data_IF_418397915163
#
_entry.id   IF_418397915163
#
_cell.length_a   1.000
_cell.length_b   1.000
_cell.length_c   1.000
_cell.angle_alpha   90.00
_cell.angle_beta   90.00
_cell.angle_gamma   90.00
#
_symmetry.space_group_name_H-M   'P 1'
#
loop_
_entity.id
_entity.type
_entity.pdbx_description
1 polymer ?
#
# COMPACT_ATOMS: atom_id res chain seq x y z
N UNK A 1 25.20 -5.49 -20.79
CA UNK A 1 24.20 -4.75 -21.32
C UNK A 1 22.88 -5.10 -21.02
N UNK A 2 22.31 -4.61 -19.62
CA UNK A 2 21.07 -5.02 -18.73
C UNK A 2 20.13 -3.44 -19.12
N UNK A 3 19.14 -3.65 -19.92
CA UNK A 3 18.11 -3.08 -19.98
C UNK A 3 16.88 -3.37 -18.57
N UNK A 4 16.98 -2.23 -18.39
CA UNK A 4 15.56 -2.57 -17.03
C UNK A 4 14.19 -2.46 -17.89
N UNK A 5 13.43 -3.17 -17.64
CA UNK A 5 12.21 -3.51 -18.32
C UNK A 5 11.00 -2.45 -18.08
N UNK A 6 10.56 -2.13 -18.97
CA UNK A 6 8.79 -1.17 -18.91
C UNK A 6 7.77 -1.95 -18.46
N UNK A 7 7.34 -1.63 -17.97
CA UNK A 7 5.88 -2.03 -17.55
C UNK A 7 4.73 -0.31 -17.96
N UNK A 8 3.63 -0.64 -18.37
CA UNK A 8 2.67 0.74 -18.47
C UNK A 8 2.23 0.96 -16.86
N UNK A 9 1.95 1.87 -17.03
CA UNK A 9 1.36 2.57 -15.64
C UNK A 9 -0.42 2.36 -15.70
N UNK A 10 -0.87 1.37 -14.82
CA UNK A 10 -2.08 0.78 -14.65
C UNK A 10 -2.82 2.02 -14.39
N UNK A 11 -4.37 2.24 -14.62
CA UNK A 11 -5.06 3.23 -13.98
C UNK A 11 -5.50 2.57 -12.25
N UNK A 12 -5.25 3.44 -11.45
CA UNK A 12 -5.47 2.79 -9.96
C UNK A 12 -6.61 3.22 -9.22
N UNK A 13 -7.10 4.45 -9.89
CA UNK A 13 -7.90 5.67 -9.59
C UNK A 13 -9.26 4.88 -9.25
N UNK A 14 -10.38 5.26 -8.24
CA UNK A 14 -11.44 4.75 -8.00
C UNK A 14 -11.46 2.80 -7.85
N UNK A 15 -10.40 2.43 -7.30
CA UNK A 15 -10.23 1.16 -6.88
C UNK A 15 -10.02 1.66 -5.35
N UNK A 16 -10.41 0.40 -4.75
CA UNK A 16 -9.89 0.70 -2.72
C UNK A 16 -8.53 0.80 -2.99
N UNK A 17 -8.05 1.16 -2.05
CA UNK A 17 -6.32 1.09 -1.73
C UNK A 17 -5.44 -0.38 -1.32
N UNK A 18 -6.25 -1.36 -1.06
CA UNK A 18 -5.93 -2.84 -1.27
C UNK A 18 -5.88 -3.97 -2.20
N UNK A 19 -6.83 -3.06 -3.45
CA UNK A 19 -6.91 -3.59 -5.08
C UNK A 19 -5.94 -2.72 -5.56
N UNK A 20 -5.55 -1.53 -5.25
CA UNK A 20 -4.70 -0.95 -5.68
C UNK A 20 -3.69 -1.46 -5.62
N UNK A 21 -3.15 -1.42 -4.33
CA UNK A 21 -1.86 -2.17 -3.80
C UNK A 21 -1.31 -3.41 -4.70
N UNK A 22 -2.46 -4.27 -4.99
CA UNK A 22 -1.94 -5.50 -5.11
C UNK A 22 -1.93 -5.75 -6.67
N UNK A 23 -2.45 -4.98 -7.27
CA UNK A 23 -2.47 -4.32 -8.99
C UNK A 23 -0.67 -3.93 -9.50
N UNK A 24 -0.66 -2.97 -8.37
CA UNK A 24 0.68 -2.15 -8.52
C UNK A 24 1.49 -3.34 -8.63
N UNK A 25 1.44 -3.99 -7.13
CA UNK A 25 2.98 -5.08 -7.08
C UNK A 25 2.69 -5.94 -8.55
N UNK A 26 1.93 -6.30 -8.32
CA UNK A 26 1.76 -7.41 -9.84
C UNK A 26 2.73 -6.52 -10.97
N UNK A 27 2.25 -5.59 -11.20
CA UNK A 27 3.04 -4.66 -12.17
C UNK A 27 4.48 -4.37 -12.08
N UNK A 28 5.05 -4.20 -10.81
CA UNK A 28 6.07 -4.07 -10.49
C UNK A 28 6.27 -2.88 -10.32
N UNK A 29 5.44 -2.05 -9.52
CA UNK A 29 5.36 -0.74 -9.64
C UNK A 29 5.28 -0.46 -7.62
N UNK A 30 5.72 0.39 -7.66
CA UNK A 30 6.20 0.71 -5.88
C UNK A 30 5.12 2.17 -5.51
N UNK A 31 4.10 1.33 -4.89
CA UNK A 31 2.79 2.40 -4.63
C UNK A 31 3.28 2.90 -3.42
N UNK A 32 2.81 4.26 -3.10
CA UNK A 32 3.52 5.46 -2.03
C UNK A 32 1.73 5.65 -1.19
N UNK A 33 1.74 5.46 -0.51
CA UNK A 33 -0.43 5.78 0.01
C UNK A 33 0.00 6.99 1.25
N UNK A 34 -0.98 7.84 0.17
CA UNK A 34 -0.84 9.64 1.25
C UNK A 34 -2.55 9.51 1.36
N UNK A 35 -2.66 9.45 2.47
CA UNK A 35 -4.48 9.41 3.36
C UNK A 35 -4.33 10.79 3.27
N UNK A 36 -5.25 11.21 2.63
CA UNK A 36 -5.86 12.66 2.76
C UNK A 36 -7.38 12.47 3.31
N UNK A 37 -8.22 14.12 3.86
CA UNK A 37 -9.32 13.55 4.44
C UNK A 37 -10.28 14.29 3.11
N UNK A 38 -11.09 13.45 3.12
CA UNK A 38 -12.23 13.31 2.32
C UNK A 38 -13.14 12.99 3.10
N UNK A 39 -14.92 12.96 2.09
CA UNK A 39 -16.01 12.44 2.30
C UNK A 39 -16.16 11.61 1.54
N UNK A 40 -15.44 11.46 0.59
CA UNK A 40 -15.13 9.71 0.00
C UNK A 40 -15.35 8.41 0.96
N UNK A 41 -15.64 7.31 0.05
CA UNK A 41 -15.58 6.02 1.28
C UNK A 41 -14.44 5.78 1.10
N UNK A 42 -14.21 5.51 2.18
CA UNK A 42 -12.54 5.46 2.93
C UNK A 42 -11.84 3.76 2.15
N UNK A 43 -10.50 4.55 2.27
CA UNK A 43 -9.89 3.55 1.04
C UNK A 43 -9.80 4.14 -0.09
N UNK A 44 -10.64 4.69 -1.02
CA UNK A 44 -11.15 5.02 -2.35
C UNK A 44 -9.86 5.43 -2.65
N UNK A 45 -9.31 5.21 -3.91
CA UNK A 45 -8.25 6.07 -4.64
C UNK A 45 -8.71 6.84 -5.09
N UNK A 46 -8.13 8.23 -5.32
CA UNK A 46 -8.53 9.49 -5.47
C UNK A 46 -7.85 10.06 -6.35
N UNK A 47 -7.00 9.58 -6.74
CA UNK A 47 -5.43 10.46 -7.12
C UNK A 47 -4.72 9.55 -7.42
N UNK A 48 -3.31 9.44 -8.50
CA UNK A 48 -2.71 8.82 -8.65
C UNK A 48 -1.70 9.91 -9.58
N UNK A 49 -0.71 10.02 -9.21
CA UNK A 49 0.62 10.85 -9.36
C UNK A 49 2.16 10.05 -9.38
N UNK A 50 2.24 9.58 -10.30
CA UNK A 50 3.57 8.93 -11.35
C UNK A 50 4.81 9.95 -11.17
N UNK A 51 5.55 9.28 -10.11
CA UNK A 51 7.16 10.07 -10.21
C UNK A 51 7.91 10.19 -11.56
N UNK A 52 8.76 11.22 -12.12
CA UNK A 52 9.32 11.26 -13.02
C UNK A 52 8.86 10.60 -14.45
N UNK A 53 7.37 11.15 -14.25
CA UNK A 53 6.61 11.13 -15.37
C UNK A 53 6.68 11.97 -15.96
N UNK A 54 7.64 12.44 -17.13
CA UNK A 54 7.51 13.37 -17.84
C UNK A 54 6.68 13.80 -19.39
N UNK A 55 5.11 13.25 -19.32
CA UNK A 55 4.68 13.88 -21.14
C UNK A 55 5.21 14.89 -21.40
N UNK A 56 5.96 14.65 -22.43
CA UNK A 56 6.76 16.12 -23.17
C UNK A 56 5.50 16.52 -23.59
N UNK A 57 5.31 17.69 -23.01
CA UNK A 57 4.13 18.38 -23.31
C UNK A 57 4.56 18.70 -24.76
N UNK A 58 3.98 18.34 -25.64
CA UNK A 58 3.69 18.74 -27.08
C UNK A 58 2.61 19.84 -27.32
N UNK A 59 2.32 20.42 -25.97
CA UNK A 59 1.41 21.64 -26.07
C UNK A 59 1.97 22.84 -26.54
N UNK A 60 2.17 23.15 -27.54
CA UNK A 60 2.51 24.72 -28.22
C UNK A 60 1.40 25.04 -28.10
N UNK A 61 -0.33 25.00 -27.44
CA UNK A 61 -1.50 25.35 -27.14
C UNK A 61 -1.18 26.07 -26.12
N UNK A 62 -0.58 26.99 -25.97
CA UNK A 62 -1.52 27.77 -24.41
C UNK A 62 -2.70 28.40 -24.87
N UNK A 63 -3.72 27.67 -24.71
CA UNK A 63 -5.04 27.98 -24.49
C UNK A 63 -5.13 28.64 -23.07
N UNK A 64 -5.05 29.69 -22.77
CA UNK A 64 -4.93 30.37 -21.42
C UNK A 64 -6.18 30.78 -20.97
N UNK A 65 -7.59 29.41 -21.40
CA UNK A 65 -8.27 29.72 -20.87
C UNK A 65 -8.77 28.32 -20.33
N UNK A 66 -8.15 27.30 -20.34
CA UNK A 66 -8.45 26.37 -19.51
C UNK A 66 -7.94 26.22 -18.04
N UNK A 67 -8.61 27.21 -17.39
CA UNK A 67 -8.68 26.81 -15.71
C UNK A 67 -9.00 25.68 -15.44
N UNK A 68 -9.32 24.76 -15.75
CA UNK A 68 -9.14 22.94 -15.41
C UNK A 68 -8.40 22.49 -15.88
N UNK A 69 -7.53 22.78 -15.98
CA UNK A 69 -5.85 21.80 -16.53
C UNK A 69 -5.29 21.31 -15.45
N UNK A 70 -6.14 20.90 -14.13
CA UNK A 70 -5.37 20.06 -13.20
C UNK A 70 -6.01 19.05 -13.63
N UNK A 71 -5.79 18.41 -14.71
CA UNK A 71 -5.67 17.05 -15.02
C UNK A 71 -4.36 17.23 -14.75
N UNK A 72 -4.25 16.31 -13.56
CA UNK A 72 -2.79 15.84 -13.45
C UNK A 72 -2.45 14.73 -14.06
N UNK A 73 -1.41 14.71 -14.35
CA UNK A 73 -0.51 13.83 -15.57
C UNK A 73 -0.38 12.23 -14.54
N UNK A 74 -1.63 11.78 -14.89
CA UNK A 74 -1.76 10.23 -13.81
C UNK A 74 -0.90 9.67 -14.55
N UNK A 75 -0.22 9.48 -16.08
CA UNK A 75 0.79 8.91 -16.77
C UNK A 75 -0.32 7.64 -16.78
N UNK A 76 -1.22 7.53 -17.02
CA UNK A 76 -1.78 5.94 -16.93
C UNK A 76 -2.00 5.87 -18.66
N UNK A 77 -1.19 4.37 -19.07
CA UNK A 77 -1.12 3.93 -20.35
C UNK A 77 0.70 4.13 -20.69
N UNK A 78 1.10 5.21 -19.73
CA UNK A 78 2.33 5.23 -20.36
C UNK A 78 3.68 4.48 -19.72
N UNK A 79 4.50 3.67 -20.75
CA UNK A 79 5.53 3.07 -20.21
C UNK A 79 6.62 3.51 -19.50
N UNK A 80 6.66 2.95 -18.04
CA UNK A 80 7.94 3.70 -17.31
C UNK A 80 8.62 2.66 -16.74
N UNK A 81 9.92 2.27 -16.51
CA UNK A 81 10.85 1.35 -16.10
C UNK A 81 10.34 0.74 -14.98
N UNK A 82 10.56 -0.39 -14.52
CA UNK A 82 9.98 -1.30 -13.87
C UNK A 82 10.78 -0.90 -12.58
N UNK A 83 9.94 -0.32 -11.16
CA UNK A 83 10.56 -0.16 -9.99
C UNK A 83 9.79 1.57 -9.67
N UNK A 84 9.15 2.15 -10.80
CA UNK A 84 8.71 3.21 -10.74
C UNK A 84 8.20 3.75 -9.65
N UNK A 85 8.14 4.72 -9.20
CA UNK A 85 7.01 4.85 -7.45
C UNK A 85 6.11 5.76 -8.00
N UNK A 86 4.68 5.54 -7.40
CA UNK A 86 3.44 6.09 -7.70
C UNK A 86 2.98 6.13 -6.30
N UNK A 87 2.58 8.06 -5.99
CA UNK A 87 1.62 8.53 -4.95
C UNK A 87 0.21 8.24 -5.55
N UNK A 88 -0.38 7.68 -4.24
CA UNK A 88 -1.71 7.06 -4.21
C UNK A 88 -2.38 8.63 -3.56
N UNK A 89 -3.00 9.38 -3.66
CA UNK A 89 -4.08 9.98 -2.81
C UNK A 89 -5.39 9.15 -2.23
N UNK A 90 -4.97 8.44 -0.94
CA UNK A 90 -6.58 7.71 -0.33
C UNK A 90 -7.30 8.25 0.32
N UNK A 91 -8.78 8.36 0.33
CA UNK A 91 -9.63 8.73 1.26
C UNK A 91 -9.72 8.11 2.67
N UNK A 92 -8.80 9.03 3.67
CA UNK A 92 -8.50 8.73 5.17
C UNK A 92 -9.37 8.85 5.87
N UNK A 93 -10.59 8.99 5.83
CA UNK A 93 -11.59 8.63 6.77
C UNK A 93 -11.55 7.87 7.70
N UNK A 94 -11.65 8.39 9.20
CA UNK A 94 -11.13 7.67 10.39
C UNK A 94 -12.16 6.91 11.24
N UNK A 95 -11.68 5.46 11.32
CA UNK A 95 -12.63 4.30 11.49
C UNK A 95 -11.74 3.48 12.58
N UNK A 96 -11.96 3.24 13.43
CA UNK A 96 -11.21 2.07 14.52
C UNK A 96 -12.16 0.73 14.30
N UNK A 97 -10.90 -0.17 14.66
CA UNK A 97 -11.30 -1.74 15.00
C UNK A 97 -10.87 -2.40 15.64
N UNK A 98 -10.85 -3.15 16.27
CA UNK A 98 -10.39 -4.36 16.81
C UNK A 98 -9.53 -5.18 16.06
N UNK A 99 -8.06 -5.43 16.30
CA UNK A 99 -7.60 -6.46 15.67
C UNK A 99 -7.88 -8.02 15.85
N UNK A 100 -8.25 -8.77 14.92
CA UNK A 100 -8.15 -10.43 15.33
C UNK A 100 -7.31 -10.81 15.69
N UNK A 101 -7.03 -11.97 16.48
CA UNK A 101 -5.94 -12.20 17.31
C UNK A 101 -5.09 -13.55 16.35
N UNK A 102 -3.98 -12.83 16.74
CA UNK A 102 -2.69 -13.20 15.75
C UNK A 102 -1.62 -14.35 16.94
N UNK A 103 -2.32 -15.55 17.31
CA UNK A 103 -1.75 -16.28 18.22
C UNK A 103 0.22 -16.13 17.57
N UNK A 104 1.15 -16.20 18.50
CA UNK A 104 2.15 -16.60 18.01
C UNK A 104 2.93 -17.59 17.72
N UNK A 105 3.35 -17.61 16.41
CA UNK A 105 3.95 -19.03 15.53
C UNK A 105 2.78 -19.82 14.92
N UNK A 106 1.44 -19.22 14.96
CA UNK A 106 0.66 -19.74 14.30
C UNK A 106 0.48 -19.50 12.45
N UNK A 107 0.76 -18.27 12.40
CA UNK A 107 0.76 -17.75 10.86
C UNK A 107 1.92 -17.46 10.31
N UNK A 108 1.74 -17.35 9.07
CA UNK A 108 3.11 -16.70 8.07
C UNK A 108 2.87 -15.50 7.89
N UNK A 109 3.75 -14.79 7.10
CA UNK A 109 3.39 -13.44 6.68
C UNK A 109 2.16 -13.32 6.01
N UNK A 110 2.19 -14.51 4.75
CA UNK A 110 1.39 -14.32 4.17
C UNK A 110 -0.26 -14.26 4.55
N UNK A 111 -0.27 -14.97 5.53
CA UNK A 111 -1.47 -15.83 6.36
C UNK A 111 -1.95 -14.01 6.82
N UNK A 112 -0.74 -14.12 7.66
CA UNK A 112 -1.38 -13.04 8.46
C UNK A 112 -1.40 -11.75 7.49
N UNK A 113 -1.43 -10.94 6.52
CA UNK A 113 -1.63 -9.97 5.95
C UNK A 113 -2.74 -10.28 5.69
N UNK A 114 -3.26 -11.35 5.01
CA UNK A 114 -4.09 -11.86 4.43
C UNK A 114 -5.61 -11.56 5.73
N UNK A 115 -5.24 -11.86 7.06
CA UNK A 115 -6.25 -11.36 7.67
C UNK A 115 -6.57 -10.31 8.35
N UNK A 116 -5.56 -9.73 8.09
CA UNK A 116 -5.47 -8.20 8.31
C UNK A 116 -5.98 -7.52 7.04
N UNK A 117 -6.00 -7.58 6.24
CA UNK A 117 -6.39 -7.11 5.33
C UNK A 117 -8.17 -7.60 4.98
N UNK A 118 -8.27 -8.67 5.40
CA UNK A 118 -9.96 -8.98 5.37
C UNK A 118 -10.33 -7.95 6.46
N UNK A 119 -9.54 -8.16 7.57
CA UNK A 119 -10.04 -7.13 8.67
C UNK A 119 -10.55 -5.44 8.10
N UNK A 120 -9.69 -4.99 7.50
CA UNK A 120 -9.14 -3.71 6.58
C UNK A 120 -10.61 -3.55 5.85
N UNK A 121 -11.07 -4.82 5.49
CA UNK A 121 -12.03 -4.45 4.31
C UNK A 121 -13.52 -4.36 4.94
N UNK A 122 -13.76 -5.32 6.30
CA UNK A 122 -15.04 -5.38 6.99
C UNK A 122 -14.73 -4.04 7.91
N UNK A 123 -13.74 -3.84 8.25
CA UNK A 123 -14.36 -2.37 9.82
C UNK A 123 -13.97 -0.76 8.67
N UNK A 124 -13.30 -1.25 7.46
CA UNK A 124 -12.86 0.39 6.82
C UNK A 124 -11.73 0.93 7.54
N UNK A 125 -10.86 0.66 8.32
CA UNK A 125 -9.54 1.12 8.74
C UNK A 125 -8.62 0.69 7.72
N UNK A 126 -7.67 1.83 7.54
CA UNK A 126 -6.23 1.84 6.92
C UNK A 126 -5.71 1.35 7.70
N UNK A 127 -4.73 0.29 7.21
CA UNK A 127 -3.73 0.21 7.91
C UNK A 127 -2.23 0.43 7.32
N UNK A 128 -1.15 0.35 7.67
CA UNK A 128 0.40 0.55 6.99
C UNK A 128 0.95 -0.57 7.90
N UNK A 129 1.28 -1.79 6.55
CA UNK A 129 1.62 -3.19 7.18
C UNK A 129 3.20 -3.00 7.01
N UNK A 130 4.00 -3.18 8.29
CA UNK A 130 5.41 -3.38 8.03
C UNK A 130 5.70 -4.85 8.64
N UNK A 131 6.86 -5.46 8.24
CA UNK A 131 7.99 -6.58 8.80
C UNK A 131 8.80 -6.07 9.36
N UNK A 132 8.79 -6.73 10.60
CA UNK A 132 10.08 -6.29 11.11
C UNK A 132 10.70 -7.90 11.79
N UNK A 133 11.90 -8.02 12.29
CA UNK A 133 12.75 -9.47 12.67
C UNK A 133 13.42 -9.04 13.90
N UNK A 134 12.74 -10.26 14.30
CA UNK A 134 13.29 -10.82 15.60
C UNK A 134 13.86 -12.15 15.96
N UNK A 135 15.23 -12.48 16.22
CA UNK A 135 15.69 -14.09 17.06
C UNK A 135 14.84 -14.53 18.00
N UNK A 136 14.33 -15.28 17.48
CA UNK A 136 13.72 -16.73 17.87
C UNK A 136 14.39 -17.72 18.30
N UNK A 137 14.34 -18.45 19.39
CA UNK A 137 14.56 -19.84 19.93
C UNK A 137 13.54 -20.58 20.00
N UNK A 138 12.27 -20.43 19.88
CA UNK A 138 11.34 -21.10 19.61
C UNK A 138 11.27 -21.93 18.54
N UNK A 139 11.01 -23.10 18.87
CA UNK A 139 10.77 -24.14 17.55
C UNK A 139 9.51 -24.19 16.67
N UNK A 140 9.81 -23.88 15.14
CA UNK A 140 8.44 -23.58 14.39
C UNK A 140 8.35 -22.18 14.76
N UNK A 141 8.72 -21.41 14.90
CA UNK A 141 8.63 -19.38 14.75
C UNK A 141 9.33 -19.24 13.26
N UNK A 142 9.95 -19.66 13.04
CA UNK A 142 10.95 -19.51 12.16
C UNK A 142 10.16 -19.29 11.02
N UNK A 143 10.27 -17.46 10.06
CA UNK A 143 9.60 -17.26 9.33
C UNK A 143 7.97 -17.09 9.42
N UNK A 144 7.32 -17.10 10.62
CA UNK A 144 6.41 -17.37 11.37
C UNK A 144 6.13 -15.70 12.13
N UNK A 145 4.96 -15.07 12.07
CA UNK A 145 4.55 -13.89 12.76
C UNK A 145 4.64 -14.19 14.67
N UNK A 146 5.70 -13.79 15.17
CA UNK A 146 5.67 -13.95 16.67
C UNK A 146 4.82 -13.14 17.75
N UNK A 147 4.48 -11.65 17.16
CA UNK A 147 3.54 -10.65 17.27
C UNK A 147 3.78 -9.50 17.17
N UNK A 148 2.88 -8.67 17.45
CA UNK A 148 2.94 -7.28 16.63
C UNK A 148 2.77 -6.41 17.49
N UNK A 149 3.51 -4.97 17.12
CA UNK A 149 3.66 -4.01 17.94
C UNK A 149 2.04 -3.36 18.82
N UNK A 150 1.02 -4.22 18.32
CA UNK A 150 -0.55 -3.95 19.18
C UNK A 150 -0.34 -4.86 20.07
N UNK A 151 -1.02 -5.32 21.02
CA UNK A 151 -1.53 -6.19 21.44
C UNK A 151 -2.63 -7.18 21.21
N UNK A 152 -2.64 -8.22 21.38
CA UNK A 152 -4.11 -9.18 20.76
C UNK A 152 -4.84 -8.75 20.82
N UNK A 153 -6.14 -8.36 20.29
CA UNK A 153 -7.12 -7.68 20.42
C UNK A 153 -7.30 -6.20 20.42
N UNK A 154 -5.94 -6.19 20.15
CA UNK A 154 -6.04 -4.34 20.13
C UNK A 154 -7.07 -3.81 19.84
N UNK A 155 -7.32 -1.78 20.09
CA UNK A 155 -7.74 -0.99 19.06
C UNK A 155 -6.82 -0.18 18.40
N UNK A 156 -7.13 -0.38 17.10
CA UNK A 156 -6.60 -0.30 16.04
C UNK A 156 -7.32 1.19 15.32
N UNK A 157 -6.51 2.50 15.03
CA UNK A 157 -7.22 3.71 13.61
C UNK A 157 -6.82 3.63 12.53
N UNK A 158 -7.66 4.07 11.69
CA UNK A 158 -7.28 4.48 10.12
C UNK A 158 -5.73 5.32 10.58
N UNK A 159 -4.68 4.58 9.53
CA UNK A 159 -3.46 5.60 9.32
C UNK A 159 -2.25 4.96 10.32
N UNK A 160 -2.57 4.23 11.10
CA UNK A 160 -1.67 3.32 11.96
C UNK A 160 -0.91 2.39 11.23
N UNK A 161 0.51 2.27 11.97
CA UNK A 161 1.69 1.26 11.47
C UNK A 161 1.21 0.08 12.17
N UNK A 162 0.87 -0.74 11.34
CA UNK A 162 1.08 -2.55 12.15
C UNK A 162 2.25 -2.90 11.14
N UNK A 163 3.17 -3.40 12.71
CA UNK A 163 4.20 -3.65 12.28
C UNK A 163 4.16 -5.13 12.97
N UNK A 164 4.26 -6.45 11.94
CA UNK A 164 4.31 -8.05 12.29
C UNK A 164 5.72 -8.12 12.54
N UNK A 165 5.96 -8.40 13.84
CA UNK A 165 7.40 -9.59 13.69
C UNK A 165 7.59 -10.38 13.86
N UNK A 166 8.76 -11.05 12.69
CA UNK A 166 8.62 -12.05 12.31
C UNK A 166 9.97 -12.84 12.88
N UNK A 167 9.82 -14.01 13.16
CA UNK A 167 10.92 -14.96 13.98
C UNK A 167 11.95 -15.26 13.63
N UNK A 168 13.31 -14.88 13.09
CA UNK A 168 14.47 -15.43 12.58
C UNK A 168 15.30 -16.69 13.55
N UNK A 169 15.69 -17.95 13.22
CA UNK A 169 16.48 -18.70 13.22
C UNK A 169 17.88 -17.75 14.03
N UNK A 170 18.07 -17.94 15.53
CA UNK A 170 19.10 -17.92 16.42
C UNK A 170 20.37 -18.55 15.77
N UNK A 171 21.43 -18.01 15.11
CA UNK A 171 22.40 -18.67 15.03
C UNK A 171 23.51 -18.52 15.97
N UNK A 172 23.10 -19.56 16.63
CA UNK A 172 24.69 -19.69 17.91
C UNK A 172 25.47 -20.89 17.20
#
# INVERSE_FOLDING_TARGET
YYEIPKIEIPELIGLNVLDAEEIAFSGYILPTINLVDSEEAPGLVLKQNVKNCNREEESNNLDENDNNSEEEDNCIGVEMPEGTEVILEVSGKKFTGNLPNLPPCEYTIDEAESLVKEFMRETNVILFLKNTFEETDLVNCEGKVIGTNVAQGGTVSTGETLSFIIGIKNED
#
